data_IF_114828657235
#
_entry.id   IF_114828657235
#
_cell.length_a   1.000
_cell.length_b   1.000
_cell.length_c   1.000
_cell.angle_alpha   90.00
_cell.angle_beta   90.00
_cell.angle_gamma   90.00
#
_symmetry.space_group_name_H-M   'P 1'
#
loop_
_entity.id
_entity.type
_entity.pdbx_description
1 polymer ?
#
# COMPACT_ATOMS: atom_id res chain seq x y z
N UNK A 1 -38.68 12.79 6.46
CA UNK A 1 -38.74 11.99 7.33
C UNK A 1 -38.71 10.15 7.67
N UNK A 2 -39.39 9.32 6.74
CA UNK A 2 -38.87 8.08 7.02
C UNK A 2 -37.48 7.55 7.19
N UNK A 3 -36.43 8.32 6.42
CA UNK A 3 -35.15 7.40 6.22
C UNK A 3 -34.58 8.35 7.67
N UNK A 4 -35.16 9.44 8.24
CA UNK A 4 -34.71 9.78 9.68
C UNK A 4 -34.72 9.24 10.88
N UNK A 5 -36.27 8.58 10.65
CA UNK A 5 -36.33 7.16 11.94
C UNK A 5 -36.18 6.49 11.83
N UNK A 6 -35.81 5.77 10.42
CA UNK A 6 -35.15 4.15 10.56
C UNK A 6 -33.70 4.59 11.13
N UNK A 7 -32.95 5.53 10.66
CA UNK A 7 -31.39 5.09 10.97
C UNK A 7 -31.30 6.14 12.90
N UNK A 8 -32.64 6.99 13.49
CA UNK A 8 -32.88 6.86 14.61
C UNK A 8 -33.12 5.17 15.51
N UNK A 9 -33.47 4.35 15.01
CA UNK A 9 -33.87 3.27 15.33
C UNK A 9 -32.84 2.19 15.20
N UNK A 10 -32.21 2.61 14.44
CA UNK A 10 -30.43 2.00 13.47
C UNK A 10 -29.63 2.05 14.57
N UNK A 11 -29.50 3.05 15.29
CA UNK A 11 -28.35 4.15 15.70
C UNK A 11 -27.93 3.14 16.69
N UNK A 12 -28.78 2.70 17.90
CA UNK A 12 -28.48 1.77 19.12
C UNK A 12 -27.69 0.56 18.66
N UNK A 13 -28.51 -0.26 17.50
CA UNK A 13 -27.79 -1.67 17.15
C UNK A 13 -26.45 -1.35 16.41
N UNK A 14 -26.32 -0.16 16.20
CA UNK A 14 -25.39 0.32 15.33
C UNK A 14 -23.65 0.66 16.12
N UNK A 15 -24.17 1.26 17.56
CA UNK A 15 -23.43 1.64 18.19
C UNK A 15 -23.26 0.27 18.92
N UNK A 16 -23.70 -0.81 19.04
CA UNK A 16 -24.10 -2.05 20.29
C UNK A 16 -23.16 -2.71 19.31
N UNK A 17 -23.25 -2.75 17.26
CA UNK A 17 -21.78 -3.77 16.29
C UNK A 17 -20.40 -3.39 16.87
N UNK A 18 -20.51 -1.67 16.91
CA UNK A 18 -19.33 -0.65 17.30
C UNK A 18 -18.70 -1.19 18.90
N UNK A 19 -19.15 -1.68 19.66
CA UNK A 19 -18.58 -2.17 21.21
C UNK A 19 -17.34 -3.22 20.94
N UNK A 20 -17.62 -3.96 19.80
CA UNK A 20 -16.60 -5.04 19.68
C UNK A 20 -14.88 -4.45 19.22
N UNK A 21 -14.82 -3.46 18.58
CA UNK A 21 -14.24 -3.01 18.16
C UNK A 21 -13.45 -1.75 19.25
N UNK A 22 -13.87 -1.25 19.52
CA UNK A 22 -13.58 -0.60 21.20
C UNK A 22 -12.75 -1.41 21.85
N UNK A 23 -13.49 -2.29 22.53
CA UNK A 23 -13.05 -3.26 23.30
C UNK A 23 -11.73 -3.66 22.63
N UNK A 24 -11.66 -4.29 21.35
CA UNK A 24 -10.40 -4.84 21.32
C UNK A 24 -9.32 -3.56 21.04
N UNK A 25 -9.38 -2.54 20.66
CA UNK A 25 -8.62 -1.55 21.08
C UNK A 25 -8.34 -1.71 22.19
N UNK A 26 -8.94 -1.35 23.25
CA UNK A 26 -8.46 -1.57 25.04
C UNK A 26 -8.07 -2.48 25.52
N UNK A 27 -8.60 -3.61 24.57
CA UNK A 27 -7.87 -5.06 25.29
C UNK A 27 -6.60 -5.13 24.65
N UNK A 28 -6.15 -4.57 23.72
CA UNK A 28 -4.53 -4.76 22.67
C UNK A 28 -3.74 -3.43 23.70
N UNK A 29 -4.38 -2.35 24.12
CA UNK A 29 -3.52 -1.44 25.23
C UNK A 29 -3.45 -2.54 26.10
N UNK A 30 -4.44 -3.48 26.90
CA UNK A 30 -4.27 -3.28 28.24
C UNK A 30 -3.21 -4.85 28.12
N UNK A 31 -3.19 -5.92 27.04
CA UNK A 31 -2.26 -6.53 26.62
C UNK A 31 -0.92 -5.93 26.79
N UNK A 32 -0.32 -4.71 25.90
CA UNK A 32 0.47 -4.15 26.09
C UNK A 32 1.06 -3.74 27.34
N UNK A 33 0.40 -3.26 28.18
CA UNK A 33 0.43 -2.74 29.23
C UNK A 33 1.16 -4.09 30.42
N UNK A 34 0.33 -4.87 30.04
CA UNK A 34 0.58 -6.42 30.64
C UNK A 34 1.82 -6.72 30.02
N UNK A 35 2.08 -6.98 29.21
CA UNK A 35 3.83 -7.14 28.57
C UNK A 35 5.03 -6.00 28.86
N UNK A 36 4.30 -4.86 29.10
CA UNK A 36 5.74 -3.90 29.85
C UNK A 36 5.86 -4.40 31.41
N UNK A 37 4.77 -4.82 32.18
CA UNK A 37 4.84 -5.04 33.15
C UNK A 37 5.83 -6.28 33.24
N UNK A 38 5.50 -7.32 32.34
CA UNK A 38 6.61 -8.24 32.50
C UNK A 38 8.07 -8.40 31.55
N UNK A 39 7.85 -7.59 30.75
CA UNK A 39 9.34 -7.19 30.29
C UNK A 39 10.77 -5.97 30.76
N UNK A 40 9.06 -4.83 30.87
CA UNK A 40 10.03 -3.76 31.30
C UNK A 40 10.76 -2.97 30.69
N UNK A 41 11.13 -1.81 31.10
CA UNK A 41 11.17 -0.76 30.03
C UNK A 41 11.86 -0.59 28.56
N UNK A 42 12.92 -1.56 29.24
CA UNK A 42 14.11 -1.13 28.16
C UNK A 42 13.84 -2.60 26.90
N UNK A 43 13.00 -3.28 27.37
CA UNK A 43 12.46 -4.35 26.37
C UNK A 43 10.74 -3.91 25.66
N UNK A 44 10.09 -3.59 26.31
CA UNK A 44 8.64 -2.61 26.18
C UNK A 44 8.42 -1.93 26.31
N UNK A 45 8.67 -0.81 26.11
CA UNK A 45 8.32 0.88 26.76
C UNK A 45 6.71 0.73 27.14
N UNK A 46 6.09 1.28 28.29
CA UNK A 46 4.63 1.28 28.68
C UNK A 46 4.11 2.49 27.35
N UNK A 47 2.82 1.95 27.13
CA UNK A 47 1.59 2.98 26.30
C UNK A 47 2.02 4.44 26.25
N UNK A 48 1.94 4.82 27.59
CA UNK A 48 1.93 5.96 27.77
C UNK A 48 2.93 6.69 28.00
N UNK A 49 3.96 5.80 28.13
CA UNK A 49 5.34 6.60 27.94
C UNK A 49 5.88 6.73 25.97
N UNK A 50 4.97 5.86 25.62
CA UNK A 50 5.54 5.85 23.73
C UNK A 50 4.57 6.98 23.45
N UNK A 51 3.61 7.15 24.23
CA UNK A 51 2.81 8.46 23.40
C UNK A 51 3.33 10.08 24.26
N UNK A 52 3.86 9.49 25.42
CA UNK A 52 4.78 10.94 25.54
C UNK A 52 6.08 11.14 24.91
N UNK A 53 6.67 9.95 24.34
CA UNK A 53 7.80 10.26 23.06
C UNK A 53 7.59 10.81 21.99
N UNK A 54 6.34 10.16 21.88
CA UNK A 54 5.88 10.52 20.55
C UNK A 54 5.87 12.23 20.66
N UNK A 55 4.49 12.46 21.52
CA UNK A 55 4.72 13.90 21.31
C UNK A 55 6.02 14.74 21.48
N UNK A 56 6.88 14.40 22.00
CA UNK A 56 8.31 15.54 22.44
C UNK A 56 9.19 14.63 20.73
N UNK A 57 8.72 14.20 19.99
CA UNK A 57 9.29 13.35 19.02
C UNK A 57 9.31 14.56 17.69
N UNK A 58 7.90 15.07 17.74
CA UNK A 58 6.69 15.79 17.07
C UNK A 58 6.59 16.98 17.06
N UNK A 59 7.10 17.39 18.50
CA UNK A 59 7.55 18.83 19.14
C UNK A 59 8.79 19.23 18.85
N UNK A 60 9.89 17.98 18.18
CA UNK A 60 11.26 18.83 17.88
C UNK A 60 11.19 18.83 16.61
N UNK A 61 11.90 20.05 16.13
CA UNK A 61 12.29 20.63 15.44
C UNK A 61 13.29 19.66 14.30
N UNK A 62 14.03 19.02 14.62
CA UNK A 62 15.13 18.18 14.14
C UNK A 62 14.58 16.94 13.97
N UNK A 63 13.89 16.33 14.90
CA UNK A 63 13.17 15.15 14.60
C UNK A 63 12.18 15.22 13.42
N UNK A 64 11.60 16.74 13.10
CA UNK A 64 10.27 16.66 12.00
C UNK A 64 10.91 16.74 10.91
N UNK A 65 12.02 17.59 10.68
CA UNK A 65 12.95 17.48 9.11
C UNK A 65 13.70 16.03 8.83
N UNK A 66 13.79 15.25 9.96
CA UNK A 66 13.90 14.00 9.71
C UNK A 66 12.74 12.68 9.17
N UNK A 67 11.85 13.27 9.75
CA UNK A 67 10.36 12.71 9.65
C UNK A 67 9.79 13.23 7.92
N UNK A 68 10.31 14.32 8.02
CA UNK A 68 10.04 15.14 6.38
C UNK A 68 10.46 14.39 5.34
N UNK A 69 12.56 14.22 5.50
CA UNK A 69 13.28 13.53 4.87
C UNK A 69 12.98 11.83 4.22
N UNK A 70 12.07 11.18 5.59
CA UNK A 70 11.92 9.77 5.18
C UNK A 70 10.69 9.68 3.95
N UNK A 71 9.72 10.76 4.80
CA UNK A 71 8.23 10.57 3.92
C UNK A 71 8.77 10.59 2.75
N UNK A 72 9.59 11.88 2.57
CA UNK A 72 10.01 12.09 0.67
C UNK A 72 10.43 11.30 0.04
N UNK A 73 11.23 10.53 1.11
CA UNK A 73 12.58 9.65 0.38
C UNK A 73 11.28 7.80 -0.02
N UNK A 74 9.86 7.75 0.79
CA UNK A 74 9.38 6.87 0.97
C UNK A 74 7.93 7.08 -0.29
N UNK A 75 7.62 8.80 -0.34
CA UNK A 75 6.44 8.55 -1.79
C UNK A 75 7.53 8.66 -2.90
N UNK A 76 8.60 9.10 -2.96
CA UNK A 76 9.65 9.23 -4.44
C UNK A 76 9.58 7.56 -5.12
N UNK A 77 9.80 6.50 -4.11
CA UNK A 77 10.41 5.53 -4.34
C UNK A 77 8.91 4.58 -4.61
N UNK A 78 8.05 4.80 -3.65
CA UNK A 78 6.77 4.09 -4.01
C UNK A 78 6.06 4.98 -5.36
N UNK A 79 6.53 6.42 -5.85
CA UNK A 79 6.09 7.14 -6.67
C UNK A 79 6.28 6.50 -8.12
N UNK A 80 7.77 5.72 -8.05
CA UNK A 80 8.55 5.28 -9.01
C UNK A 80 7.90 3.63 -8.99
N UNK A 81 7.56 3.56 -7.91
CA UNK A 81 7.27 1.64 -8.08
C UNK A 81 5.82 1.51 -8.89
N UNK A 82 4.85 2.15 -8.26
CA UNK A 82 3.42 2.88 -9.33
C UNK A 82 3.56 3.60 -10.83
N UNK A 83 4.67 3.93 -11.31
CA UNK A 83 4.79 4.24 -12.69
C UNK A 83 5.50 3.27 -13.25
N UNK A 84 6.57 2.68 -13.14
CA UNK A 84 7.51 1.62 -13.76
C UNK A 84 6.53 0.47 -13.72
N UNK A 85 5.84 -0.13 -12.49
CA UNK A 85 5.05 -1.45 -12.38
C UNK A 85 3.75 -1.35 -13.36
N UNK A 86 3.03 -0.23 -13.22
CA UNK A 86 1.87 0.03 -13.64
C UNK A 86 2.28 -0.10 -15.41
N UNK A 87 3.25 0.30 -15.55
CA UNK A 87 3.66 0.62 -16.92
C UNK A 87 4.05 -0.45 -17.54
N UNK A 88 4.90 -1.72 -17.13
CA UNK A 88 5.58 -2.81 -17.42
C UNK A 88 4.42 -3.62 -17.13
N UNK A 89 3.45 -3.89 -15.89
CA UNK A 89 2.39 -4.48 -15.67
C UNK A 89 1.22 -4.45 -17.12
N UNK A 90 1.01 -2.94 -17.75
CA UNK A 90 0.01 -2.75 -18.52
C UNK A 90 0.51 -3.68 -19.71
N UNK A 91 1.95 -3.35 -20.03
CA UNK A 91 2.28 -4.13 -21.39
C UNK A 91 2.57 -5.79 -21.16
N UNK A 92 2.77 -6.13 -20.33
CA UNK A 92 2.83 -7.77 -19.96
C UNK A 92 1.13 -8.10 -19.74
N UNK A 93 -0.12 -7.25 -19.54
CA UNK A 93 -1.09 -7.24 -19.58
C UNK A 93 -1.70 -8.10 -20.95
N UNK A 94 -1.17 -6.70 -21.86
CA UNK A 94 -1.78 -6.73 -23.00
C UNK A 94 -0.95 -7.72 -24.10
N UNK A 95 0.39 -7.87 -23.83
CA UNK A 95 0.93 -9.18 -24.75
C UNK A 95 1.50 -10.22 -23.70
N UNK A 96 0.98 -11.53 -24.32
CA UNK A 96 1.14 -12.93 -23.58
C UNK A 96 2.89 -13.03 -23.44
N UNK A 97 3.58 -12.65 -24.61
CA UNK A 97 5.34 -13.12 -24.78
C UNK A 97 5.56 -12.22 -23.17
N UNK A 98 5.53 -11.04 -23.28
CA UNK A 98 6.09 -10.18 -22.06
C UNK A 98 5.56 -10.71 -20.34
N UNK A 99 4.44 -11.38 -21.08
CA UNK A 99 3.72 -11.81 -19.48
C UNK A 99 4.51 -13.17 -19.02
N UNK A 100 4.78 -13.86 -19.86
CA UNK A 100 5.52 -15.35 -20.11
C UNK A 100 6.82 -15.15 -19.30
N UNK A 101 7.35 -13.71 -19.89
CA UNK A 101 8.84 -13.72 -19.60
C UNK A 101 8.77 -12.84 -18.19
N UNK A 102 7.74 -12.08 -17.93
CA UNK A 102 8.15 -11.23 -16.32
C UNK A 102 7.90 -12.17 -15.51
N UNK A 103 6.92 -13.62 -15.71
CA UNK A 103 6.38 -14.24 -14.61
C UNK A 103 8.18 -14.39 -13.50
N UNK A 104 9.10 -14.93 -14.10
CA UNK A 104 9.83 -15.53 -13.05
C UNK A 104 10.94 -14.39 -12.37
N UNK A 105 10.53 -13.16 -12.97
CA UNK A 105 11.51 -11.98 -12.20
C UNK A 105 10.41 -11.97 -11.22
N UNK A 106 9.10 -11.24 -11.52
CA UNK A 106 8.27 -11.29 -10.38
C UNK A 106 8.73 -11.88 -9.64
N UNK A 107 8.36 -13.62 -9.53
CA UNK A 107 8.48 -14.50 -8.64
C UNK A 107 9.46 -14.27 -7.35
N UNK A 108 10.79 -14.06 -8.39
CA UNK A 108 12.18 -13.79 -7.38
C UNK A 108 11.80 -12.76 -6.77
N UNK A 109 11.32 -11.61 -6.90
CA UNK A 109 11.18 -10.15 -6.55
C UNK A 109 10.43 -10.44 -5.48
N UNK A 110 9.31 -11.34 -5.66
CA UNK A 110 8.87 -11.71 -4.58
C UNK A 110 9.12 -12.79 -3.20
N UNK A 111 9.88 -13.39 -3.96
CA UNK A 111 10.36 -14.23 -2.97
C UNK A 111 11.23 -14.13 -2.14
N UNK A 112 12.01 -13.05 -2.56
CA UNK A 112 13.22 -12.15 -1.30
C UNK A 112 12.10 -11.50 -0.35
N UNK A 113 13.22 -11.68 1.26
CA UNK A 113 12.20 -10.99 1.94
C UNK A 113 13.13 -9.36 2.19
N UNK A 114 12.38 -8.60 1.96
CA UNK A 114 12.60 -7.06 2.05
C UNK A 114 14.11 -6.49 2.70
N UNK A 115 14.08 -7.25 4.14
CA UNK A 115 15.35 -7.26 4.55
C UNK A 115 16.88 -7.58 3.51
N UNK A 116 16.82 -8.10 2.66
CA UNK A 116 17.94 -8.77 2.17
C UNK A 116 17.63 -7.40 0.99
N UNK A 117 16.98 -7.27 0.55
CA UNK A 117 17.01 -5.74 -0.26
C UNK A 117 17.45 -4.74 0.00
N UNK A 118 17.41 -4.47 1.64
CA UNK A 118 17.74 -3.18 2.50
C UNK A 118 19.70 -3.47 2.43
N UNK A 119 20.59 -4.84 2.71
CA UNK A 119 21.75 -5.48 2.60
C UNK A 119 22.18 -4.82 1.08
N UNK A 120 21.46 -5.50 0.08
CA UNK A 120 22.29 -5.21 -0.92
C UNK A 120 21.89 -4.31 -1.76
N UNK A 121 21.27 -3.38 -1.44
CA UNK A 121 21.08 -1.66 -1.51
C UNK A 121 22.27 -1.22 -0.69
N UNK A 122 22.56 -1.27 0.63
CA UNK A 122 23.31 -0.41 1.10
C UNK A 122 25.02 -1.05 0.40
N UNK A 123 24.90 -2.16 0.24
CA UNK A 123 26.27 -2.87 -0.83
C UNK A 123 26.67 -2.32 -2.11
N UNK A 124 25.70 -1.59 -3.04
CA UNK A 124 25.71 -0.93 -4.36
C UNK A 124 25.75 0.30 -4.02
N UNK A 125 24.87 1.04 -3.07
CA UNK A 125 24.51 2.33 -3.16
C UNK A 125 25.14 3.10 -1.51
N UNK A 126 25.62 2.51 -1.23
CA UNK A 126 26.07 2.74 0.47
C UNK A 126 25.48 3.12 1.36
N UNK A 127 25.21 3.74 2.61
CA UNK A 127 24.34 4.65 3.19
C UNK A 127 23.73 5.81 2.60
N UNK A 128 22.49 5.99 2.35
CA UNK A 128 22.04 7.35 1.69
C UNK A 128 20.27 7.40 1.31
N UNK A 129 20.68 8.43 0.38
CA UNK A 129 18.78 8.63 -0.01
C UNK A 129 18.39 7.51 -1.19
N UNK A 130 19.68 6.99 -1.68
CA UNK A 130 19.34 6.05 -2.92
C UNK A 130 18.85 4.97 -2.49
N UNK A 131 19.42 4.41 -1.38
CA UNK A 131 19.53 3.13 -0.78
C UNK A 131 17.88 3.32 0.13
N UNK A 132 17.16 3.63 -0.03
CA UNK A 132 16.02 3.84 1.27
C UNK A 132 14.99 3.49 -0.11
N UNK A 133 15.06 4.78 -1.18
CA UNK A 133 14.60 4.87 -2.66
C UNK A 133 14.06 3.44 -3.07
N UNK A 134 15.64 2.88 -2.97
CA UNK A 134 16.24 1.62 -4.20
C UNK A 134 15.03 0.71 -3.47
N UNK A 135 15.25 0.53 -1.74
CA UNK A 135 14.71 -0.42 -1.23
C UNK A 135 12.70 -0.47 -1.19
N UNK A 136 12.51 0.79 -1.10
CA UNK A 136 10.93 0.99 -1.27
C UNK A 136 9.97 0.71 -2.72
N UNK A 137 11.35 1.18 -3.34
CA UNK A 137 10.56 0.82 -5.16
C UNK A 137 10.55 -0.44 -4.94
N UNK A 138 12.03 -1.45 -4.81
CA UNK A 138 11.61 -2.91 -5.13
C UNK A 138 11.04 -3.69 -4.24
N UNK A 139 10.77 -3.31 -3.16
CA UNK A 139 9.81 -3.77 -2.48
C UNK A 139 8.14 -3.82 -3.28
N UNK A 140 7.56 -2.62 -3.45
CA UNK A 140 6.83 -2.25 -4.07
C UNK A 140 6.25 -2.29 -5.15
N UNK A 141 7.43 -2.65 -6.36
CA UNK A 141 7.17 -2.86 -7.76
C UNK A 141 6.92 -3.95 -8.21
N UNK A 142 6.76 -5.65 -7.29
CA UNK A 142 6.27 -6.56 -7.98
C UNK A 142 4.24 -6.69 -7.92
N UNK A 143 4.37 -6.07 -6.51
CA UNK A 143 3.13 -5.35 -5.84
C UNK A 143 2.14 -4.44 -7.21
N UNK A 144 2.54 -3.62 -7.31
CA UNK A 144 2.09 -2.26 -8.74
C UNK A 144 1.93 -3.22 -9.80
N UNK A 145 3.48 -3.94 -10.16
CA UNK A 145 3.46 -4.88 -11.60
C UNK A 145 1.98 -5.41 -11.47
N UNK A 146 1.87 -6.77 -10.97
CA UNK A 146 1.13 -7.41 -10.64
C UNK A 146 -0.28 -6.89 -10.81
N UNK A 147 -0.65 -5.94 -9.87
CA UNK A 147 -1.77 -5.48 -10.17
C UNK A 147 -2.28 -4.82 -10.96
N UNK A 148 -1.40 -4.40 -11.82
CA UNK A 148 -1.11 -3.70 -13.08
C UNK A 148 -1.65 -4.54 -14.69
N UNK A 149 -1.21 -5.89 -14.12
CA UNK A 149 -0.93 -7.13 -15.21
C UNK A 149 -2.71 -7.33 -15.50
N UNK A 150 -3.22 -7.73 -14.11
CA UNK A 150 -4.46 -8.60 -13.64
C UNK A 150 -5.37 -7.33 -13.89
N UNK A 151 -5.05 -5.95 -13.79
CA UNK A 151 -6.31 -5.28 -14.30
C UNK A 151 -6.49 -5.11 -15.32
N UNK A 152 -4.96 -5.08 -16.07
CA UNK A 152 -5.24 -4.89 -18.00
C UNK A 152 -6.15 -6.57 -18.33
N UNK A 153 -6.10 -7.49 -17.47
CA UNK A 153 -6.36 -8.76 -18.16
C UNK A 153 -7.90 -8.81 -17.86
N UNK A 154 -8.22 -8.71 -16.76
CA UNK A 154 -9.19 -8.89 -16.51
C UNK A 154 -11.03 -7.71 -16.83
N UNK A 155 -10.22 -7.14 -17.24
CA UNK A 155 -11.28 -5.97 -18.55
C UNK A 155 -12.42 -7.04 -19.17
N UNK A 156 -13.60 -6.93 -18.72
CA UNK A 156 -14.69 -7.48 -19.66
C UNK A 156 -14.31 -7.50 -21.01
N UNK A 157 -14.90 -8.97 -21.71
CA UNK A 157 -14.42 -8.90 -22.94
C UNK A 157 -15.81 -8.37 -23.61
N UNK A 158 -16.63 -8.15 -23.34
CA UNK A 158 -17.77 -6.49 -23.91
C UNK A 158 -17.59 -5.29 -23.85
N UNK A 159 -16.57 -4.96 -23.06
CA UNK A 159 -16.19 -3.76 -22.92
C UNK A 159 -14.81 -2.99 -23.91
N UNK A 160 -13.88 -4.29 -23.88
CA UNK A 160 -12.74 -4.34 -25.47
C UNK A 160 -13.74 -4.15 -26.46
N UNK A 161 -14.73 -5.42 -27.11
CA UNK A 161 -15.62 -5.39 -28.02
C UNK A 161 -16.18 -3.79 -28.46
N UNK A 162 -16.78 -3.65 -27.25
CA UNK A 162 -17.60 -2.46 -27.16
C UNK A 162 -16.60 -0.81 -27.98
N UNK A 163 -15.51 -1.08 -27.26
CA UNK A 163 -13.85 0.07 -27.88
C UNK A 163 -13.58 -0.38 -29.09
N UNK A 164 -13.79 -1.74 -29.63
CA UNK A 164 -13.03 -2.07 -30.73
C UNK A 164 -14.49 -1.83 -31.61
N UNK A 165 -15.51 -1.38 -31.56
CA UNK A 165 -16.66 -1.27 -32.71
C UNK A 165 -16.71 -0.01 -32.70
N UNK A 166 -16.58 0.87 -31.75
CA UNK A 166 -16.34 2.20 -31.55
C UNK A 166 -15.31 2.76 -32.32
N UNK A 167 -14.43 1.75 -32.97
CA UNK A 167 -13.13 2.08 -33.22
C UNK A 167 -12.59 2.93 -32.23
N UNK A 168 -12.30 3.11 -31.16
CA UNK A 168 -11.50 4.08 -30.54
C UNK A 168 -10.32 4.12 -30.45
N UNK A 169 -9.68 5.19 -30.41
CA UNK A 169 -8.09 5.70 -30.62
C UNK A 169 -7.23 4.70 -29.55
N UNK A 170 -6.21 4.45 -29.27
CA UNK A 170 -5.75 3.86 -28.34
C UNK A 170 -5.37 4.59 -26.93
N UNK A 171 -5.13 5.77 -27.29
CA UNK A 171 -5.40 6.70 -26.65
C UNK A 171 -6.34 6.82 -25.40
N UNK A 172 -7.48 6.69 -26.29
CA UNK A 172 -8.90 6.77 -24.91
C UNK A 172 -9.11 5.19 -24.65
N UNK A 173 -8.52 4.37 -25.14
CA UNK A 173 -8.96 2.92 -24.48
C UNK A 173 -8.12 2.82 -23.31
N UNK A 174 -6.87 3.70 -23.25
CA UNK A 174 -5.79 3.86 -22.57
C UNK A 174 -6.27 4.42 -21.32
N UNK A 175 -6.60 5.79 -21.91
CA UNK A 175 -6.89 6.73 -20.15
C UNK A 175 -8.65 6.36 -19.86
N UNK A 176 -9.44 6.49 -20.47
CA UNK A 176 -10.67 6.01 -20.13
C UNK A 176 -11.24 4.44 -19.58
N UNK A 177 -10.34 3.49 -20.01
CA UNK A 177 -10.87 1.92 -20.08
C UNK A 177 -9.52 1.43 -18.97
N UNK A 178 -8.40 1.36 -19.47
CA UNK A 178 -7.40 0.88 -18.98
C UNK A 178 -6.84 1.20 -17.54
N UNK A 179 -6.52 2.64 -17.83
CA UNK A 179 -5.81 3.19 -16.22
C UNK A 179 -6.82 3.12 -14.77
N UNK A 180 -8.40 3.33 -15.28
CA UNK A 180 -9.13 3.32 -14.21
C UNK A 180 -9.10 1.96 -13.45
N UNK A 181 -9.60 0.84 -14.25
CA UNK A 181 -9.02 -0.34 -14.29
C UNK A 181 -8.10 -1.00 -13.61
N UNK A 182 -6.84 -0.40 -14.18
CA UNK A 182 -5.54 -0.70 -13.26
C UNK A 182 -5.69 -0.11 -12.25
N UNK A 183 -6.09 1.02 -11.70
CA UNK A 183 -6.18 1.82 -10.24
C UNK A 183 -6.90 0.77 -9.74
N UNK A 184 -7.89 0.55 -10.19
CA UNK A 184 -8.95 -0.49 -8.87
C UNK A 184 -8.07 -1.51 -8.70
N UNK A 185 -7.52 -2.39 -9.17
CA UNK A 185 -6.45 -3.84 -8.72
C UNK A 185 -5.03 -2.95 -7.77
N UNK A 186 -4.55 -2.04 -8.19
CA UNK A 186 -3.67 -1.57 -7.38
C UNK A 186 -4.14 -1.01 -6.06
N UNK A 187 -5.25 -0.20 -6.07
CA UNK A 187 -5.67 0.22 -4.71
C UNK A 187 -7.34 -0.23 -4.65
N UNK A 188 -7.37 -1.79 -4.27
CA UNK A 188 -8.36 -2.14 -3.83
C UNK A 188 -9.58 -1.31 -2.67
N UNK A 189 -10.48 -1.12 -3.26
CA UNK A 189 -11.38 0.62 -2.26
C UNK A 189 -11.66 -0.93 -0.81
N UNK A 190 -11.06 -0.97 0.16
CA UNK A 190 -11.38 -1.73 1.65
C UNK A 190 -12.75 -1.15 1.47
N UNK A 191 -13.66 -2.11 1.41
CA UNK A 191 -14.92 -2.30 1.65
C UNK A 191 -15.36 -2.69 3.40
#
# INVERSE_FOLDING_TARGET
MKLFIKILKDFPSYLWGGWGSVASIFLFFALWDFGHQIYGDLILPSPKETFIALNTILSDSSMQKEIFITIKRAIFGFGLAVLVGSILGLLAGLFTTASIMSRPIVTILFGMPPIAWIVLAMIWFGMGDTTVIFTVFIASFPIVFIGALQGTRTIEGDLKQMTDSFHLPFSMKLFDLYLPHIFSYIFPAYI
#
